data_IF_837684797828
#
_entry.id   IF_837684797828
#
_cell.length_a   1.000
_cell.length_b   1.000
_cell.length_c   1.000
_cell.angle_alpha   90.00
_cell.angle_beta   90.00
_cell.angle_gamma   90.00
#
_symmetry.space_group_name_H-M   'P 1'
#
loop_
_entity.id
_entity.type
_entity.pdbx_description
1 polymer ?
#
# COMPACT_ATOMS: atom_id res chain seq x y z
N UNK A 1 -21.98 35.07 -21.12
CA UNK A 1 -23.02 33.66 -21.81
C UNK A 1 -21.82 32.84 -22.31
N UNK A 2 -21.32 31.62 -21.30
CA UNK A 2 -20.77 30.67 -21.44
C UNK A 2 -20.80 29.55 -20.74
N UNK A 3 -21.81 29.81 -19.73
CA UNK A 3 -22.44 28.49 -18.77
C UNK A 3 -24.09 28.36 -18.47
N UNK A 4 -24.36 27.67 -20.06
CA UNK A 4 -25.69 27.13 -20.22
C UNK A 4 -25.93 25.63 -20.87
N UNK A 5 -24.77 25.34 -21.95
CA UNK A 5 -24.75 24.55 -23.07
C UNK A 5 -24.69 23.26 -22.34
N UNK A 6 -23.86 22.90 -21.24
CA UNK A 6 -23.17 21.94 -20.71
C UNK A 6 -23.93 20.88 -19.93
N UNK A 7 -25.34 21.43 -19.39
CA UNK A 7 -25.81 21.11 -18.38
C UNK A 7 -27.11 20.10 -18.94
N UNK A 8 -27.28 20.51 -20.61
CA UNK A 8 -28.48 19.96 -21.21
C UNK A 8 -28.35 18.66 -21.64
N UNK A 9 -26.89 18.59 -22.31
CA UNK A 9 -26.27 17.22 -22.82
C UNK A 9 -26.30 15.68 -21.83
N UNK A 10 -26.46 16.00 -20.58
CA UNK A 10 -26.38 15.24 -19.59
C UNK A 10 -27.76 14.36 -19.03
N UNK A 11 -28.59 15.11 -19.30
CA UNK A 11 -30.14 14.67 -18.94
C UNK A 11 -30.57 14.08 -19.62
N UNK A 12 -30.47 14.40 -20.99
CA UNK A 12 -30.68 13.26 -22.52
C UNK A 12 -30.26 11.65 -22.24
N UNK A 13 -29.05 11.72 -22.03
CA UNK A 13 -28.42 10.14 -21.98
C UNK A 13 -29.05 9.45 -20.70
N UNK A 14 -29.29 9.86 -19.39
CA UNK A 14 -29.91 9.37 -18.10
C UNK A 14 -31.12 8.80 -18.37
N UNK A 15 -32.03 9.39 -19.52
CA UNK A 15 -33.15 8.73 -19.98
C UNK A 15 -33.46 7.74 -20.74
N UNK A 16 -32.63 7.54 -21.32
CA UNK A 16 -32.43 5.84 -22.37
C UNK A 16 -31.83 4.76 -21.60
N UNK A 17 -31.11 5.07 -19.83
CA UNK A 17 -31.04 4.06 -19.51
C UNK A 17 -31.71 3.31 -18.25
N UNK A 18 -33.26 3.94 -18.29
CA UNK A 18 -34.12 4.07 -17.46
C UNK A 18 -35.27 2.84 -17.91
N UNK A 19 -34.91 2.42 -19.16
CA UNK A 19 -35.72 1.84 -19.97
C UNK A 19 -35.43 0.32 -20.11
N UNK A 20 -34.42 0.00 -19.75
CA UNK A 20 -33.59 -1.55 -19.68
C UNK A 20 -33.53 -2.39 -18.49
N UNK A 21 -34.01 -1.75 -17.22
CA UNK A 21 -34.43 -2.11 -16.01
C UNK A 21 -35.41 -3.28 -15.70
N UNK A 22 -36.28 -3.09 -16.48
CA UNK A 22 -37.85 -3.21 -15.94
C UNK A 22 -37.91 -5.45 -16.51
N UNK A 23 -36.95 -6.18 -16.03
CA UNK A 23 -36.90 -7.40 -16.77
C UNK A 23 -36.22 -8.72 -15.93
N UNK A 24 -36.14 -8.37 -14.13
CA UNK A 24 -36.33 -9.12 -13.79
C UNK A 24 -36.70 -9.46 -12.33
N UNK A 25 -38.24 -10.07 -12.20
CA UNK A 25 -39.07 -9.97 -11.06
C UNK A 25 -39.80 -11.65 -11.67
N UNK A 26 -38.83 -12.60 -11.26
CA UNK A 26 -39.49 -13.73 -10.95
C UNK A 26 -38.28 -14.59 -9.87
N UNK A 27 -38.56 -14.98 -9.12
CA UNK A 27 -38.49 -16.38 -8.20
C UNK A 27 -36.99 -15.73 -7.35
N UNK A 28 -37.46 -16.16 -6.16
CA UNK A 28 -37.38 -16.83 -5.37
C UNK A 28 -37.50 -16.68 -3.64
N UNK A 29 -39.08 -16.80 -3.03
CA UNK A 29 -39.35 -16.97 -1.60
C UNK A 29 -39.29 -17.99 -0.85
N UNK A 30 -38.59 -17.92 0.98
CA UNK A 30 -38.41 -18.57 1.22
C UNK A 30 -38.16 -18.72 3.21
N UNK A 31 -39.12 -18.84 3.50
CA UNK A 31 -39.03 -18.51 5.20
C UNK A 31 -38.26 -19.10 6.12
N UNK A 32 -37.63 -18.99 6.77
CA UNK A 32 -38.16 -19.16 8.16
C UNK A 32 -36.89 -19.44 9.61
N UNK A 33 -36.94 -18.67 10.52
CA UNK A 33 -37.34 -18.36 12.00
C UNK A 33 -35.32 -18.95 12.83
N UNK A 34 -34.81 -18.35 13.69
CA UNK A 34 -34.60 -17.65 14.93
C UNK A 34 -34.88 -18.79 16.14
N UNK A 35 -33.70 -18.30 16.61
CA UNK A 35 -33.67 -18.39 18.58
C UNK A 35 -32.27 -18.78 18.94
N UNK A 36 -31.89 -18.06 19.93
CA UNK A 36 -31.88 -17.62 21.75
C UNK A 36 -31.01 -18.59 21.91
N UNK A 37 -29.89 -18.18 23.50
CA UNK A 37 -30.08 -18.82 24.38
C UNK A 37 -28.20 -18.92 24.62
N UNK A 38 -27.56 -18.26 25.68
CA UNK A 38 -27.44 -17.93 26.62
C UNK A 38 -26.72 -19.23 27.48
N UNK A 39 -25.84 -18.81 28.39
CA UNK A 39 -25.03 -18.22 29.86
C UNK A 39 -23.93 -18.86 30.32
N UNK A 40 -22.61 -17.94 30.80
CA UNK A 40 -22.50 -18.06 31.93
C UNK A 40 -21.82 -18.52 32.85
N UNK A 41 -20.91 -18.58 33.81
CA UNK A 41 -20.39 -18.12 35.36
C UNK A 41 -19.04 -19.40 34.55
N UNK A 42 -17.74 -18.81 35.33
CA UNK A 42 -17.44 -18.45 36.59
C UNK A 42 -16.59 -19.56 37.26
N UNK A 43 -15.67 -18.61 37.97
CA UNK A 43 -14.90 -19.37 39.49
C UNK A 43 -13.33 -20.36 39.28
N UNK A 44 -12.66 -20.30 39.81
CA UNK A 44 -12.11 -19.30 41.55
C UNK A 44 -10.73 -20.50 42.01
N UNK A 45 -10.09 -19.46 42.15
CA UNK A 45 -8.93 -19.32 43.58
C UNK A 45 -7.66 -19.18 43.47
N UNK A 46 -7.17 -18.21 44.25
CA UNK A 46 -6.79 -17.76 45.60
C UNK A 46 -4.93 -18.86 45.75
N UNK A 47 -3.96 -19.06 46.23
CA UNK A 47 -3.47 -17.59 47.28
C UNK A 47 -1.93 -17.58 47.59
N UNK A 48 -1.70 -16.79 47.96
CA UNK A 48 -0.06 -16.38 48.75
C UNK A 48 0.95 -16.04 48.07
N UNK A 49 2.31 -15.45 49.05
CA UNK A 49 2.26 -14.95 50.16
C UNK A 49 3.73 -14.76 50.46
N UNK A 50 4.10 -13.55 50.29
CA UNK A 50 5.34 -12.39 51.33
C UNK A 50 6.65 -13.32 51.83
N UNK A 51 7.53 -12.69 52.44
CA UNK A 51 8.45 -11.78 51.56
C UNK A 51 9.67 -11.90 51.71
N UNK A 52 10.79 -10.85 51.96
CA UNK A 52 11.85 -10.08 52.49
C UNK A 52 13.06 -10.33 51.67
N UNK A 53 13.71 -9.40 51.02
CA UNK A 53 14.47 -8.71 51.68
C UNK A 53 15.94 -9.20 51.77
N UNK A 54 17.01 -8.07 51.12
CA UNK A 54 18.27 -7.95 51.36
C UNK A 54 18.60 -7.05 50.45
N UNK A 55 19.36 -5.93 51.70
CA UNK A 55 20.27 -5.37 50.65
C UNK A 55 21.73 -5.10 50.35
N UNK A 56 22.27 -5.31 49.46
CA UNK A 56 23.82 -5.17 49.48
C UNK A 56 24.22 -3.99 48.63
N UNK A 57 25.11 -3.08 49.06
CA UNK A 57 25.37 -2.16 48.85
C UNK A 57 27.17 -2.12 48.63
N UNK A 58 27.66 -1.66 47.22
CA UNK A 58 28.98 -2.03 46.43
C UNK A 58 28.79 -0.84 45.42
N UNK A 59 29.88 -0.55 45.20
CA UNK A 59 30.35 0.87 45.30
C UNK A 59 30.27 1.84 43.70
N UNK A 60 30.67 3.15 43.59
CA UNK A 60 29.95 4.16 42.44
C UNK A 60 31.00 3.79 41.17
N UNK A 61 30.61 3.33 40.17
CA UNK A 61 31.34 3.58 38.93
C UNK A 61 31.11 4.68 38.14
N UNK A 62 32.28 5.57 38.23
CA UNK A 62 32.41 6.34 37.67
C UNK A 62 32.64 5.98 36.00
N UNK A 63 31.58 6.08 35.35
CA UNK A 63 31.95 6.71 33.66
C UNK A 63 30.83 7.11 32.67
N UNK A 64 31.59 7.94 31.97
CA UNK A 64 31.22 8.83 31.16
C UNK A 64 29.71 9.38 30.41
N UNK A 65 29.70 10.55 30.55
CA UNK A 65 28.34 11.53 29.75
C UNK A 65 28.22 10.18 28.14
N UNK A 66 27.48 9.56 27.99
CA UNK A 66 26.89 9.48 26.89
C UNK A 66 26.31 10.45 26.35
N UNK A 67 26.50 11.21 25.62
CA UNK A 67 25.33 12.12 24.79
C UNK A 67 24.99 10.71 24.03
N UNK A 68 23.44 10.68 24.43
CA UNK A 68 21.95 9.95 23.58
C UNK A 68 22.10 10.34 22.53
N UNK A 69 22.73 10.43 21.18
CA UNK A 69 22.61 10.59 20.09
C UNK A 69 21.47 9.71 19.81
N UNK A 70 20.15 9.84 19.90
CA UNK A 70 18.85 9.69 19.39
C UNK A 70 19.33 8.88 18.40
N UNK A 71 19.61 7.58 17.48
CA UNK A 71 19.25 7.10 16.31
C UNK A 71 18.24 7.30 16.09
N UNK A 72 17.63 7.77 15.91
CA UNK A 72 16.27 7.61 14.95
C UNK A 72 16.53 6.87 14.32
N UNK A 73 16.19 5.83 14.36
CA UNK A 73 15.56 4.26 13.39
C UNK A 73 14.83 5.43 11.78
N UNK A 74 15.50 6.60 11.51
CA UNK A 74 15.39 6.88 10.00
C UNK A 74 15.95 6.01 9.28
N UNK A 75 14.80 5.52 8.25
CA UNK A 75 15.22 5.01 7.02
C UNK A 75 15.48 6.18 6.13
N UNK A 76 16.77 6.80 6.47
CA UNK A 76 17.20 7.84 5.15
C UNK A 76 16.53 7.33 3.73
N UNK A 77 15.10 7.48 3.16
CA UNK A 77 14.80 7.39 2.02
C UNK A 77 15.39 7.93 0.90
N UNK A 78 15.01 9.41 1.43
CA UNK A 78 15.95 10.68 0.79
C UNK A 78 17.56 10.42 0.46
N UNK A 79 18.20 9.96 1.70
CA UNK A 79 19.62 9.13 1.38
C UNK A 79 19.83 7.82 0.31
N UNK A 80 19.12 7.09 0.35
CA UNK A 80 18.86 5.86 -0.72
C UNK A 80 18.02 6.39 -2.06
N UNK A 81 17.25 7.71 -2.16
CA UNK A 81 16.85 7.95 -3.43
C UNK A 81 18.29 8.87 -4.09
N UNK A 82 18.97 9.27 -3.37
CA UNK A 82 20.20 10.03 -4.09
C UNK A 82 21.15 8.94 -4.16
N UNK A 83 21.54 8.26 -3.87
CA UNK A 83 22.44 7.20 -4.18
C UNK A 83 22.15 6.37 -4.79
N UNK A 84 20.88 5.73 -5.11
CA UNK A 84 20.20 4.89 -6.01
C UNK A 84 20.14 5.85 -7.65
N UNK A 85 19.86 7.34 -7.53
CA UNK A 85 19.60 8.11 -8.59
C UNK A 85 21.43 8.12 -9.04
N UNK A 86 22.31 8.02 -8.52
CA UNK A 86 23.79 8.03 -9.14
C UNK A 86 23.53 6.70 -10.21
N UNK A 87 22.90 5.89 -10.24
CA UNK A 87 23.65 4.32 -11.03
C UNK A 87 22.23 4.24 -11.47
N UNK A 88 21.18 4.71 -11.68
CA UNK A 88 20.03 4.45 -12.16
C UNK A 88 20.00 4.07 -14.33
N UNK A 89 21.07 4.29 -14.61
CA UNK A 89 21.38 4.32 -15.96
C UNK A 89 22.32 3.51 -16.59
N UNK A 90 22.71 2.84 -15.24
CA UNK A 90 24.18 2.15 -15.47
C UNK A 90 23.75 0.05 -16.45
N UNK A 91 22.26 0.13 -16.52
CA UNK A 91 21.41 -1.06 -17.41
C UNK A 91 21.57 -2.00 -16.28
N UNK A 92 21.97 -2.20 -15.09
CA UNK A 92 21.90 -3.42 -14.36
C UNK A 92 20.30 -3.47 -13.62
N UNK A 93 20.54 -4.69 -13.04
CA UNK A 93 19.69 -5.47 -12.54
C UNK A 93 19.12 -4.55 -10.89
N UNK A 94 18.01 -3.93 -11.28
CA UNK A 94 17.56 -3.83 -9.63
C UNK A 94 17.26 -4.77 -8.55
N UNK A 95 17.14 -4.89 -7.23
CA UNK A 95 16.01 -5.43 -6.42
C UNK A 95 15.21 -5.97 -7.24
N UNK A 96 14.13 -5.27 -7.98
CA UNK A 96 12.83 -5.64 -8.29
C UNK A 96 12.85 -6.51 -9.61
N UNK A 97 13.98 -6.19 -10.67
CA UNK A 97 14.30 -7.78 -11.08
C UNK A 97 14.61 -8.62 -10.29
N UNK A 98 15.29 -8.85 -9.10
CA UNK A 98 15.53 -9.95 -8.51
C UNK A 98 14.17 -10.55 -7.94
N UNK A 99 13.04 -9.75 -7.48
CA UNK A 99 11.87 -10.15 -7.01
C UNK A 99 10.90 -10.78 -8.23
N UNK A 100 11.09 -10.24 -9.44
CA UNK A 100 10.44 -10.68 -10.37
C UNK A 100 11.03 -12.35 -11.04
N UNK A 101 12.42 -12.69 -10.55
CA UNK A 101 13.13 -13.54 -11.23
C UNK A 101 12.94 -14.07 -10.06
N UNK A 102 11.92 -14.29 -8.47
CA UNK A 102 11.94 -15.07 -7.27
C UNK A 102 13.09 -15.43 -7.00
N UNK A 103 14.19 -14.70 -6.63
CA UNK A 103 15.62 -14.84 -6.25
C UNK A 103 15.51 -13.90 -4.66
N UNK A 104 14.36 -13.62 -4.74
CA UNK A 104 14.27 -12.98 -3.14
C UNK A 104 12.88 -13.20 -3.31
N UNK A 105 12.25 -13.29 -1.68
CA UNK A 105 10.96 -13.75 -2.08
C UNK A 105 10.16 -12.39 -1.38
N UNK A 106 8.97 -12.46 -1.92
CA UNK A 106 8.08 -11.26 -1.74
C UNK A 106 6.73 -11.53 -1.40
N UNK A 107 5.96 -11.16 -0.65
CA UNK A 107 4.22 -11.71 -0.17
C UNK A 107 3.57 -10.75 -1.49
N UNK A 108 3.38 -12.25 -2.72
CA UNK A 108 2.71 -11.01 -3.98
C UNK A 108 0.89 -11.14 -3.74
N UNK A 109 0.42 -10.32 -4.45
CA UNK A 109 -0.93 -10.21 -3.88
C UNK A 109 -1.37 -9.87 -5.08
N UNK A 110 -0.92 -9.82 -6.20
CA UNK A 110 -1.18 -9.91 -7.65
C UNK A 110 -0.06 -10.11 -8.86
N UNK A 111 -0.66 -11.14 -9.96
CA UNK A 111 0.64 -11.45 -11.10
C UNK A 111 0.35 -11.74 -12.13
N UNK A 112 0.17 -10.97 -13.40
CA UNK A 112 -0.05 -11.18 -14.38
C UNK A 112 0.88 -11.58 -15.27
N UNK A 113 0.85 -11.63 -16.77
CA UNK A 113 2.13 -11.68 -17.89
C UNK A 113 2.64 -10.54 -17.67
N UNK A 114 2.15 -8.88 -17.58
CA UNK A 114 3.00 -7.35 -18.03
C UNK A 114 3.44 -7.05 -16.53
N UNK A 115 2.62 -7.40 -15.31
CA UNK A 115 3.08 -6.70 -13.73
C UNK A 115 2.83 -7.55 -12.66
N UNK A 116 3.49 -7.31 -11.47
CA UNK A 116 3.75 -7.91 -10.40
C UNK A 116 3.36 -6.95 -9.33
N UNK A 117 2.65 -7.69 -8.32
CA UNK A 117 1.88 -6.38 -7.34
C UNK A 117 2.75 -6.79 -5.70
N UNK A 118 3.13 -6.69 -5.33
CA UNK A 118 3.68 -7.12 -3.85
C UNK A 118 3.89 -6.56 -2.73
N UNK A 119 3.72 -6.97 -1.45
CA UNK A 119 3.63 -6.05 -0.46
C UNK A 119 5.40 -5.52 -0.13
N UNK A 120 4.76 -4.45 0.71
CA UNK A 120 6.46 -3.36 0.41
C UNK A 120 6.68 -4.15 2.16
N UNK A 121 8.16 -4.08 2.14
CA UNK A 121 8.63 -4.45 3.26
C UNK A 121 8.93 -3.48 4.33
N UNK A 122 8.71 -2.41 4.21
CA UNK A 122 8.88 -0.78 4.87
C UNK A 122 7.23 -0.31 5.08
N UNK A 123 6.44 -0.88 5.12
CA UNK A 123 4.75 -0.41 5.03
C UNK A 123 4.65 0.91 5.76
N UNK A 124 4.19 1.87 4.96
CA UNK A 124 3.67 3.23 5.40
C UNK A 124 2.23 3.38 5.90
N UNK A 125 1.62 2.25 5.50
CA UNK A 125 0.11 1.90 5.38
C UNK A 125 -0.44 1.26 6.51
N UNK A 126 -1.56 0.52 6.52
CA UNK A 126 -1.51 -0.73 7.04
C UNK A 126 -1.68 -1.84 6.04
N UNK A 127 -2.40 -1.29 5.03
CA UNK A 127 -2.04 -1.96 3.74
C UNK A 127 -1.25 -0.92 2.56
N UNK A 128 0.39 -1.59 2.26
CA UNK A 128 1.45 -1.23 1.64
C UNK A 128 1.61 -1.92 -0.07
N UNK A 129 1.33 -1.81 -0.80
CA UNK A 129 1.70 -2.66 -2.03
C UNK A 129 2.30 -1.89 -2.95
N UNK A 130 3.16 -2.59 -3.68
CA UNK A 130 4.26 -1.83 -4.75
C UNK A 130 3.56 -2.32 -5.64
N UNK A 131 3.39 -2.11 -7.53
CA UNK A 131 3.33 -2.39 -8.59
C UNK A 131 4.03 -2.12 -9.34
N UNK A 132 4.44 -2.76 -10.09
CA UNK A 132 5.67 -2.87 -10.75
C UNK A 132 5.51 -3.48 -12.21
N UNK A 133 6.01 -3.13 -13.63
CA UNK A 133 6.24 -3.40 -14.56
C UNK A 133 7.34 -4.57 -14.72
N UNK A 134 7.50 -5.93 -15.38
CA UNK A 134 8.19 -7.05 -15.05
C UNK A 134 8.82 -6.55 -16.23
N UNK A 135 8.63 -5.97 -17.42
CA UNK A 135 10.08 -5.64 -18.29
C UNK A 135 9.89 -4.05 -18.20
N UNK A 136 11.26 -3.94 -18.26
CA UNK A 136 11.22 -2.23 -17.52
C UNK A 136 11.43 -1.15 -18.97
N UNK A 137 11.62 -2.03 -20.39
CA UNK A 137 11.99 -1.09 -21.34
C UNK A 137 12.51 0.02 -21.59
N UNK A 138 13.77 0.36 -20.81
CA UNK A 138 13.97 1.21 -20.08
C UNK A 138 13.25 2.29 -19.05
N UNK A 139 12.84 2.25 -18.90
CA UNK A 139 11.59 2.69 -17.53
C UNK A 139 11.83 2.61 -16.86
N UNK A 140 12.87 3.26 -16.26
CA UNK A 140 13.62 3.20 -14.81
C UNK A 140 12.39 4.33 -13.96
N UNK A 141 12.00 5.57 -14.31
CA UNK A 141 11.65 6.34 -13.69
C UNK A 141 9.92 6.69 -14.75
N UNK A 142 9.33 7.53 -14.29
CA UNK A 142 8.23 7.86 -14.79
C UNK A 142 8.59 9.10 -16.04
N UNK A 143 9.72 9.87 -15.22
CA UNK A 143 10.04 10.89 -16.54
C UNK A 143 10.84 10.65 -17.84
N UNK A 144 10.93 9.32 -17.65
CA UNK A 144 11.53 8.51 -18.92
C UNK A 144 10.20 8.19 -19.61
N UNK A 145 9.32 7.96 -19.46
CA UNK A 145 8.11 7.49 -20.27
C UNK A 145 7.76 7.91 -21.07
N UNK A 146 7.63 6.89 -22.48
CA UNK A 146 7.38 7.43 -23.65
C UNK A 146 6.41 6.81 -24.33
N UNK A 147 5.37 7.62 -25.99
CA UNK A 147 4.25 7.25 -26.32
C UNK A 147 4.27 5.87 -26.01
N UNK A 148 5.01 4.99 -26.93
CA UNK A 148 4.76 3.16 -26.52
C UNK A 148 4.78 2.46 -25.17
N UNK A 149 5.10 3.18 -23.93
CA UNK A 149 4.72 3.26 -22.80
C UNK A 149 3.39 3.31 -21.64
N UNK A 150 2.55 3.97 -23.04
CA UNK A 150 0.90 3.94 -22.71
C UNK A 150 0.33 3.06 -22.14
N UNK A 151 0.23 1.96 -23.13
CA UNK A 151 -0.68 0.67 -22.58
C UNK A 151 0.02 0.31 -21.08
N UNK A 152 1.51 0.21 -21.12
CA UNK A 152 1.95 -0.54 -19.86
C UNK A 152 1.41 0.11 -18.53
N UNK A 153 1.71 1.83 -18.41
CA UNK A 153 1.34 2.87 -17.50
C UNK A 153 0.05 2.27 -17.37
N UNK A 154 -1.12 2.75 -18.05
CA UNK A 154 -2.47 2.45 -17.90
C UNK A 154 -2.93 0.90 -17.44
N UNK A 155 -1.88 -0.01 -17.62
CA UNK A 155 -2.07 -1.39 -17.20
C UNK A 155 -1.55 -1.89 -15.87
N UNK A 156 -0.47 -0.41 -15.21
CA UNK A 156 -0.22 -0.36 -13.59
C UNK A 156 -1.57 0.55 -13.43
N UNK A 157 -2.20 1.32 -13.65
CA UNK A 157 -3.17 2.08 -12.72
C UNK A 157 -4.17 1.14 -12.60
N UNK A 158 -4.59 0.22 -13.49
CA UNK A 158 -5.52 -0.14 -13.72
C UNK A 158 -5.32 -1.72 -12.84
N UNK A 159 -4.16 -2.21 -12.49
CA UNK A 159 -3.87 -2.95 -11.54
C UNK A 159 -3.47 -2.46 -10.10
N UNK A 160 -3.48 -1.44 -9.69
CA UNK A 160 -3.81 -0.76 -8.86
C UNK A 160 -5.04 -0.69 -7.92
N UNK A 161 -6.09 -0.33 -9.10
CA UNK A 161 -7.42 -0.70 -8.42
C UNK A 161 -7.66 -2.09 -8.84
N UNK A 162 -7.39 -2.76 -9.36
CA UNK A 162 -7.58 -4.59 -8.75
C UNK A 162 -6.60 -4.63 -7.37
N UNK A 163 -5.74 -4.53 -6.99
CA UNK A 163 -5.05 -4.50 -5.41
C UNK A 163 -6.05 -4.17 -4.65
N UNK A 164 -6.57 -2.91 -4.76
CA UNK A 164 -7.31 -2.17 -3.85
C UNK A 164 -8.23 -3.03 -3.41
N UNK A 165 -9.05 -3.80 -4.50
CA UNK A 165 -10.40 -4.37 -4.38
C UNK A 165 -9.74 -6.03 -3.61
N UNK A 166 -8.78 -6.46 -3.87
CA UNK A 166 -8.41 -7.85 -3.11
C UNK A 166 -7.42 -7.51 -1.57
N UNK A 167 -7.09 -6.33 -1.68
CA UNK A 167 -6.96 -5.78 -0.09
C UNK A 167 -8.12 -5.22 1.17
N UNK A 168 -9.07 -4.99 0.36
CA UNK A 168 -10.29 -4.62 1.01
C UNK A 168 -10.46 -3.15 0.81
N UNK A 169 -9.70 -2.00 0.27
CA UNK A 169 -9.52 -0.70 0.72
C UNK A 169 -9.98 -0.24 -0.30
N UNK A 170 -11.56 -0.17 -0.49
CA UNK A 170 -12.14 0.15 -1.61
C UNK A 170 -12.92 1.19 -0.61
N UNK A 171 -12.75 1.39 0.34
CA UNK A 171 -13.38 3.01 1.01
C UNK A 171 -12.56 4.24 0.34
N UNK A 172 -11.11 3.63 0.72
CA UNK A 172 -10.53 4.77 -0.34
C UNK A 172 -9.08 4.79 -0.15
N UNK A 173 -8.08 4.54 -0.73
CA UNK A 173 -6.68 4.51 -1.02
C UNK A 173 -5.51 5.69 -2.15
N UNK A 174 -4.70 5.80 -1.70
CA UNK A 174 -3.91 6.69 -2.92
C UNK A 174 -2.94 5.54 -3.97
N UNK A 175 -2.66 6.14 -4.49
CA UNK A 175 -1.17 5.53 -5.89
C UNK A 175 -0.29 7.07 -5.90
N UNK A 176 0.58 6.68 -5.36
CA UNK A 176 1.91 7.03 -5.60
C UNK A 176 2.87 6.90 -6.40
N UNK A 177 3.59 7.43 -7.46
CA UNK A 177 4.53 6.77 -8.14
C UNK A 177 5.44 8.55 -8.29
N UNK A 178 6.81 7.70 -7.18
CA UNK A 178 7.61 8.98 -7.33
C UNK A 178 8.89 9.04 -8.45
N UNK A 179 9.32 10.05 -8.66
CA UNK A 179 10.54 10.41 -9.70
C UNK A 179 11.35 11.03 -9.28
N UNK A 180 12.39 10.46 -9.37
CA UNK A 180 14.16 11.15 -9.13
C UNK A 180 13.96 11.14 -7.65
N UNK A 181 15.29 12.04 -7.47
CA UNK A 181 15.43 12.47 -6.41
C UNK A 181 14.52 12.98 -5.43
N UNK A 182 14.06 14.33 -5.64
CA UNK A 182 13.26 15.17 -5.16
C UNK A 182 12.01 14.55 -5.03
N UNK A 183 11.48 13.54 -5.80
CA UNK A 183 10.68 12.46 -5.40
C UNK A 183 10.59 11.59 -4.41
N UNK A 184 11.85 11.40 -4.16
CA UNK A 184 12.03 10.03 -2.60
C UNK A 184 12.13 9.06 -3.47
N UNK A 185 12.64 8.35 -4.93
CA UNK A 185 12.48 7.56 -5.73
C UNK A 185 13.76 6.38 -5.19
N UNK A 186 13.27 5.60 -4.50
CA UNK A 186 14.62 4.73 -3.82
C UNK A 186 14.79 3.79 -4.95
N UNK A 187 14.07 3.33 -5.74
CA UNK A 187 14.36 1.89 -6.94
C UNK A 187 14.45 2.61 -7.96
N UNK A 188 14.80 2.63 -8.66
CA UNK A 188 15.05 2.65 -10.81
C UNK A 188 14.67 1.60 -11.50
N UNK A 189 13.47 1.52 -11.13
CA UNK A 189 12.08 0.43 -11.92
C UNK A 189 11.09 1.10 -11.57
N UNK A 190 10.64 1.41 -12.38
CA UNK A 190 8.99 1.62 -12.74
C UNK A 190 8.20 1.36 -11.50
N UNK A 191 7.50 1.67 -10.38
CA UNK A 191 6.49 1.66 -9.48
C UNK A 191 6.27 2.82 -9.39
N UNK A 192 4.65 1.68 -8.86
CA UNK A 192 3.30 2.46 -7.95
C UNK A 192 3.13 2.48 -6.33
N UNK A 193 3.16 2.83 -5.47
CA UNK A 193 2.80 2.63 -3.97
C UNK A 193 1.39 2.60 -4.44
N UNK A 194 0.79 1.72 -3.71
CA UNK A 194 -0.77 1.78 -3.21
C UNK A 194 -0.94 1.81 -1.68
N UNK A 195 -1.69 2.95 -1.29
CA UNK A 195 -1.66 3.27 0.14
C UNK A 195 -2.88 2.83 0.43
N UNK A 196 -3.56 2.20 1.62
CA UNK A 196 -4.63 2.52 2.43
C UNK A 196 -4.96 1.40 3.31
N UNK A 197 -6.23 1.54 3.92
CA UNK A 197 -6.90 0.73 5.30
C UNK A 197 -6.29 1.97 6.42
N UNK A 198 -5.97 3.21 6.44
CA UNK A 198 -5.83 4.35 7.19
C UNK A 198 -6.71 5.71 6.42
N UNK A 199 -6.71 6.85 7.16
CA UNK A 199 -6.82 8.10 6.32
C UNK A 199 -5.89 8.54 5.93
N UNK A 200 -5.84 8.75 4.64
CA UNK A 200 -4.54 9.59 3.87
C UNK A 200 -4.62 11.26 4.23
N UNK A 201 -3.39 11.91 4.78
CA UNK A 201 -3.37 13.41 5.31
C UNK A 201 -2.83 13.72 3.55
N UNK A 202 -2.99 15.20 4.34
CA UNK A 202 -2.62 16.45 3.14
C UNK A 202 -1.78 17.51 4.03
N UNK A 203 -0.68 17.53 3.64
CA UNK A 203 0.13 16.97 1.99
C UNK A 203 0.15 15.78 1.90
N UNK A 204 0.28 15.53 0.53
CA UNK A 204 0.77 13.79 0.39
C UNK A 204 2.41 13.89 -0.12
N UNK A 205 3.01 13.87 1.35
CA UNK A 205 4.26 14.54 1.52
C UNK A 205 4.97 14.78 2.47
#
# INVERSE_FOLDING_TARGET
MFISAYSLKIKRTISMAAKINSFSHFLNSGSLRQLIVSSSSKNSIVFGGFPATTQTIFPPLRTRNRSLCRVSGTNDEEASAKAAAATADIGGPTIFDKIISKEIPSTIVYEDDKVLAFRDINPQAPVHVVVIPKFRDGLTELGKAEPRHSEILGHLLYTAKMVAEKEGILDGFRVVVNNGPGGCQSVYHLHLHVLGGRQMKWPPG
#
